data_IF_066356226367
#
_entry.id   IF_066356226367
#
_cell.length_a   1.000
_cell.length_b   1.000
_cell.length_c   1.000
_cell.angle_alpha   90.00
_cell.angle_beta   90.00
_cell.angle_gamma   90.00
#
_symmetry.space_group_name_H-M   'P 1'
#
loop_
_entity.id
_entity.type
_entity.pdbx_description
1 polymer ?
#
# COMPACT_ATOMS: atom_id res chain seq x y z
N UNK A 1 2.71 -6.28 0.13
CA UNK A 1 1.69 -7.62 -0.32
C UNK A 1 1.78 -7.74 -1.67
N UNK A 2 1.77 -9.42 -2.00
CA UNK A 2 1.19 -9.96 -3.59
C UNK A 2 -0.04 -9.44 -3.57
N UNK A 3 -0.21 -8.81 -4.84
CA UNK A 3 -1.46 -8.13 -5.50
C UNK A 3 -2.47 -9.25 -5.99
N UNK A 4 -3.34 -9.05 -7.13
CA UNK A 4 -4.23 -10.05 -7.37
C UNK A 4 -3.52 -10.42 -8.80
N UNK A 5 -2.73 -9.94 -8.86
CA UNK A 5 -2.42 -10.07 -10.71
C UNK A 5 -0.85 -10.68 -10.44
N UNK A 6 -0.57 -10.57 -8.92
CA UNK A 6 0.74 -11.69 -8.88
C UNK A 6 2.11 -10.48 -9.22
N UNK A 7 2.06 -9.59 -8.39
CA UNK A 7 2.92 -8.24 -8.64
C UNK A 7 2.90 -8.03 -7.07
N UNK A 8 4.40 -7.52 -6.86
CA UNK A 8 4.78 -6.94 -5.10
C UNK A 8 4.00 -5.68 -5.05
N UNK A 9 3.91 -5.01 -4.05
CA UNK A 9 3.05 -3.87 -3.64
C UNK A 9 3.46 -3.54 -2.31
N UNK A 10 3.40 -1.91 -2.12
CA UNK A 10 3.53 -1.74 -0.75
C UNK A 10 2.33 -1.69 -0.02
N UNK A 11 2.68 -2.49 1.76
CA UNK A 11 1.70 -2.44 2.09
C UNK A 11 1.21 -1.17 2.60
N UNK A 12 -0.13 -0.59 1.81
CA UNK A 12 -0.67 0.29 2.26
C UNK A 12 -2.01 0.03 3.96
N UNK A 13 -2.52 0.81 4.52
CA UNK A 13 -3.30 0.37 5.68
C UNK A 13 -4.78 -0.25 4.87
N UNK A 14 -5.26 -0.98 6.11
CA UNK A 14 -6.04 -1.96 4.90
C UNK A 14 -7.41 -1.01 5.21
N UNK A 15 -8.29 -1.13 4.26
CA UNK A 15 -9.49 0.01 4.38
C UNK A 15 -10.89 -0.98 4.29
N UNK A 16 -11.72 -0.38 4.03
CA UNK A 16 -13.27 -1.41 4.77
C UNK A 16 -13.93 -1.75 3.31
N UNK A 17 -14.41 -3.04 3.49
CA UNK A 17 -14.98 -3.72 2.57
C UNK A 17 -16.15 -4.82 2.58
N UNK A 18 -17.23 -4.66 1.84
CA UNK A 18 -18.25 -5.59 2.58
C UNK A 18 -17.75 -6.79 1.69
N UNK A 19 -17.88 -8.13 2.69
CA UNK A 19 -17.18 -8.97 2.92
C UNK A 19 -17.50 -9.76 1.64
N UNK A 20 -18.71 -9.50 0.54
CA UNK A 20 -19.01 -10.30 -0.89
C UNK A 20 -18.27 -9.71 -2.14
N UNK A 21 -17.49 -8.35 -1.92
CA UNK A 21 -16.93 -7.57 -2.91
C UNK A 21 -15.14 -7.40 -2.38
N UNK A 22 -14.85 -8.22 -1.64
CA UNK A 22 -13.65 -9.12 -1.41
C UNK A 22 -12.82 -9.94 -2.29
N UNK A 23 -12.01 -10.31 -2.26
CA UNK A 23 -10.92 -11.92 -2.60
C UNK A 23 -10.21 -12.31 -1.39
N UNK A 24 -9.95 -13.76 -1.31
CA UNK A 24 -9.40 -14.24 -0.11
C UNK A 24 -8.80 -15.37 -1.20
N UNK A 25 -7.21 -15.33 -0.69
CA UNK A 25 -6.11 -16.18 -0.91
C UNK A 25 -6.32 -17.25 -0.21
N UNK A 26 -6.39 -18.30 -1.37
CA UNK A 26 -6.76 -19.86 -0.63
C UNK A 26 -5.72 -20.45 -1.10
N UNK A 27 -4.84 -21.17 -0.67
CA UNK A 27 -3.53 -21.56 -0.72
C UNK A 27 -2.63 -20.60 -1.87
N UNK A 28 -3.13 -20.55 -3.46
CA UNK A 28 -2.22 -20.26 -4.50
C UNK A 28 -3.29 -19.58 -5.69
N UNK A 29 -4.50 -19.67 -4.70
CA UNK A 29 -5.04 -19.12 -5.58
C UNK A 29 -6.45 -18.03 -5.07
N UNK A 30 -6.69 -16.76 -5.71
CA UNK A 30 -7.39 -15.99 -5.96
C UNK A 30 -8.80 -16.15 -5.90
N UNK A 31 -9.88 -16.38 -4.72
CA UNK A 31 -11.16 -16.59 -5.34
C UNK A 31 -12.04 -15.43 -4.88
N UNK A 32 -13.24 -15.29 -5.16
CA UNK A 32 -13.95 -14.02 -4.32
C UNK A 32 -14.33 -14.91 -2.70
N UNK A 33 -14.47 -13.69 -2.22
CA UNK A 33 -14.26 -13.90 -0.16
C UNK A 33 -15.41 -14.96 0.13
N UNK A 34 -16.09 -14.84 -0.28
CA UNK A 34 -17.64 -16.13 0.23
C UNK A 34 -17.34 -17.07 -0.35
N UNK A 35 -16.76 -17.03 -1.63
CA UNK A 35 -16.39 -18.47 -2.21
C UNK A 35 -15.57 -19.90 -1.61
N UNK A 36 -15.01 -19.19 -0.33
CA UNK A 36 -14.15 -20.18 0.35
C UNK A 36 -14.58 -20.66 1.70
N UNK A 37 -15.38 -21.49 2.46
CA UNK A 37 -15.91 -21.69 3.59
C UNK A 37 -14.53 -21.38 5.10
N UNK A 38 -13.50 -21.41 4.07
CA UNK A 38 -12.74 -21.09 5.81
C UNK A 38 -12.66 -19.78 5.89
N UNK A 39 -13.15 -18.62 4.96
CA UNK A 39 -13.45 -17.49 5.62
C UNK A 39 -14.78 -17.11 6.67
N UNK A 40 -15.86 -17.87 7.01
CA UNK A 40 -16.70 -17.78 7.52
C UNK A 40 -16.52 -18.63 8.50
N UNK A 41 -15.85 -20.07 8.37
CA UNK A 41 -15.48 -20.98 9.38
C UNK A 41 -14.80 -20.27 10.81
N UNK A 42 -14.13 -18.87 10.70
CA UNK A 42 -13.58 -18.36 12.07
C UNK A 42 -14.76 -17.74 13.23
N UNK A 43 -16.11 -17.86 12.84
CA UNK A 43 -16.82 -17.63 13.67
C UNK A 43 -17.12 -18.17 14.56
N UNK A 44 -16.95 -19.40 14.41
CA UNK A 44 -17.04 -20.73 15.22
C UNK A 44 -18.40 -20.70 16.16
N UNK A 45 -19.83 -20.06 15.57
CA UNK A 45 -21.39 -20.17 16.20
C UNK A 45 -22.37 -21.14 15.66
N UNK A 46 -21.68 -22.22 14.65
CA UNK A 46 -22.83 -22.95 14.32
C UNK A 46 -21.90 -23.88 12.79
N UNK A 47 -22.96 -24.43 12.31
CA UNK A 47 -22.42 -25.02 11.00
C UNK A 47 -22.31 -24.33 10.00
N UNK A 48 -21.27 -24.52 8.87
CA UNK A 48 -21.13 -23.72 7.00
C UNK A 48 -22.13 -23.97 6.70
N UNK A 49 -23.18 -23.53 5.82
CA UNK A 49 -23.81 -23.47 4.93
C UNK A 49 -23.54 -22.89 3.68
N UNK A 50 -24.64 -23.11 2.40
CA UNK A 50 -24.11 -22.77 1.15
C UNK A 50 -25.43 -21.83 0.92
N UNK A 51 -24.91 -20.69 0.19
CA UNK A 51 -26.06 -19.93 -0.44
C UNK A 51 -26.08 -19.96 -2.15
N UNK A 52 -26.94 -20.11 -3.21
CA UNK A 52 -26.61 -19.79 -4.83
C UNK A 52 -26.08 -21.50 -5.01
N UNK A 53 -26.07 -21.39 -6.78
CA UNK A 53 -25.59 -22.38 -7.34
C UNK A 53 -24.42 -21.71 -8.12
N UNK A 54 -23.64 -23.02 -8.61
CA UNK A 54 -22.36 -22.54 -9.50
C UNK A 54 -21.31 -21.62 -9.29
N UNK A 55 -21.08 -20.73 -9.74
CA UNK A 55 -20.23 -19.65 -9.61
C UNK A 55 -20.81 -18.41 -8.63
N UNK A 56 -22.18 -18.76 -8.53
CA UNK A 56 -22.46 -17.75 -7.60
C UNK A 56 -22.64 -17.95 -6.15
N UNK A 57 -22.07 -19.54 -5.25
CA UNK A 57 -21.72 -20.15 -4.53
C UNK A 57 -21.41 -18.69 -3.45
N UNK A 58 -22.02 -18.39 -2.34
CA UNK A 58 -21.08 -18.45 -1.57
C UNK A 58 -21.47 -18.90 0.29
N UNK A 59 -20.46 -18.89 1.01
CA UNK A 59 -21.07 -19.70 2.12
C UNK A 59 -21.20 -19.08 3.32
N UNK A 60 -22.11 -19.60 4.44
CA UNK A 60 -22.33 -18.75 5.48
C UNK A 60 -22.40 -19.78 6.66
N UNK A 61 -23.36 -19.21 7.78
CA UNK A 61 -23.10 -20.34 8.79
C UNK A 61 -25.27 -20.56 9.35
N UNK A 62 -25.37 -21.70 9.38
CA UNK A 62 -26.50 -22.15 9.97
C UNK A 62 -26.47 -22.18 11.25
N UNK A 63 -26.73 -21.24 12.15
CA UNK A 63 -26.59 -20.96 13.38
C UNK A 63 -27.58 -21.36 13.99
N UNK A 64 -27.50 -21.94 15.50
CA UNK A 64 -28.44 -23.29 16.40
C UNK A 64 -29.17 -21.55 17.20
N UNK A 65 -29.59 -21.46 17.54
CA UNK A 65 -30.55 -20.43 18.17
C UNK A 65 -31.17 -20.80 18.97
N UNK A 66 -32.32 -21.95 19.41
CA UNK A 66 -32.94 -22.34 20.44
C UNK A 66 -33.22 -23.80 20.18
N UNK A 67 -33.64 -24.76 21.49
CA UNK A 67 -33.94 -25.96 21.29
C UNK A 67 -35.43 -25.98 21.68
N UNK A 68 -36.63 -26.70 20.69
CA UNK A 68 -37.69 -26.89 21.40
C UNK A 68 -37.32 -28.06 22.71
N UNK A 69 -37.96 -28.20 23.60
CA UNK A 69 -37.97 -28.92 24.64
C UNK A 69 -38.86 -30.47 24.67
N UNK A 70 -38.09 -31.20 24.99
CA UNK A 70 -38.98 -32.72 24.79
C UNK A 70 -40.33 -33.06 25.44
N UNK A 71 -40.17 -32.41 26.61
CA UNK A 71 -40.94 -32.78 27.66
C UNK A 71 -41.94 -31.81 28.74
N UNK A 72 -42.47 -30.24 27.15
CA UNK A 72 -42.95 -29.55 28.05
C UNK A 72 -44.13 -28.92 27.67
N UNK A 73 -45.30 -28.95 27.62
CA UNK A 73 -46.24 -28.18 27.10
C UNK A 73 -46.76 -26.90 26.75
N UNK A 74 -44.98 -26.38 27.34
CA UNK A 74 -45.17 -25.04 26.97
C UNK A 74 -44.33 -24.68 25.82
N UNK A 75 -45.28 -23.62 25.35
CA UNK A 75 -44.95 -22.70 23.82
C UNK A 75 -43.29 -22.09 24.16
N UNK A 76 -42.37 -22.50 24.72
CA UNK A 76 -41.32 -21.63 24.82
C UNK A 76 -39.93 -22.48 24.72
N UNK A 77 -38.99 -22.07 24.09
CA UNK A 77 -37.66 -22.69 23.30
C UNK A 77 -36.71 -22.33 23.96
N UNK A 78 -35.69 -23.23 24.20
CA UNK A 78 -34.73 -23.37 25.30
C UNK A 78 -33.48 -22.48 24.25
N UNK A 79 -32.90 -21.40 24.30
CA UNK A 79 -31.87 -20.47 23.97
C UNK A 79 -30.43 -21.25 24.10
N UNK A 80 -29.66 -21.21 22.84
CA UNK A 80 -28.14 -21.88 23.29
C UNK A 80 -27.30 -21.04 23.95
N UNK A 81 -26.12 -22.11 24.38
CA UNK A 81 -25.49 -21.20 24.98
C UNK A 81 -24.62 -20.24 24.69
N UNK A 82 -24.65 -20.43 23.01
CA UNK A 82 -23.72 -19.45 22.40
C UNK A 82 -24.73 -17.88 22.32
N UNK A 83 -26.11 -17.90 22.15
CA UNK A 83 -26.69 -17.21 21.66
C UNK A 83 -26.94 -16.20 23.11
N UNK A 84 -27.52 -17.31 24.62
CA UNK A 84 -27.69 -16.65 25.86
C UNK A 84 -26.17 -15.47 26.09
N UNK A 85 -24.75 -16.16 25.73
CA UNK A 85 -23.60 -15.74 26.19
C UNK A 85 -23.33 -14.09 25.28
N UNK A 86 -23.69 -14.34 23.69
CA UNK A 86 -23.73 -13.16 22.85
C UNK A 86 -24.81 -11.90 23.61
N UNK A 87 -25.99 -12.42 24.13
CA UNK A 87 -27.02 -11.54 24.57
C UNK A 87 -26.57 -10.67 25.61
N UNK A 88 -26.31 -11.38 26.85
CA UNK A 88 -25.64 -11.37 28.16
C UNK A 88 -24.24 -10.14 27.72
N UNK A 89 -23.32 -10.65 26.88
CA UNK A 89 -22.12 -9.33 26.35
C UNK A 89 -22.91 -8.08 25.96
N UNK A 90 -24.14 -8.32 24.86
CA UNK A 90 -24.56 -6.63 23.99
C UNK A 90 -25.10 -6.05 25.45
N UNK A 91 -25.95 -6.87 26.23
CA UNK A 91 -26.32 -6.00 27.30
C UNK A 91 -25.43 -5.47 28.20
N UNK A 92 -24.31 -6.14 28.46
CA UNK A 92 -23.25 -5.66 29.46
C UNK A 92 -22.82 -4.44 28.89
N UNK A 93 -21.81 -3.84 27.29
CA UNK A 93 -22.04 -2.96 26.21
C UNK A 93 -22.95 -1.76 26.61
N UNK A 94 -23.99 -2.32 26.77
CA UNK A 94 -24.96 -1.11 27.37
C UNK A 94 -24.76 -0.53 28.39
N UNK A 95 -24.35 -1.21 28.81
CA UNK A 95 -24.07 -0.93 30.80
C UNK A 95 -25.01 -1.39 31.56
N UNK A 96 -25.72 -2.23 31.09
CA UNK A 96 -27.64 -3.14 31.87
C UNK A 96 -27.08 -4.37 32.65
N UNK A 97 -27.11 -4.55 33.74
CA UNK A 97 -26.73 -5.89 34.06
C UNK A 97 -27.54 -7.20 33.54
N UNK A 98 -27.34 -8.18 33.10
CA UNK A 98 -27.51 -9.21 32.49
C UNK A 98 -28.49 -9.84 32.91
N UNK A 99 -29.85 -9.81 32.08
CA UNK A 99 -31.27 -10.71 32.41
C UNK A 99 -31.57 -11.26 31.17
N UNK A 100 -31.01 -12.16 30.52
CA UNK A 100 -31.05 -13.60 29.96
C UNK A 100 -32.00 -14.55 30.14
N UNK A 101 -32.99 -14.73 30.43
CA UNK A 101 -33.63 -16.00 30.83
C UNK A 101 -33.46 -17.59 29.57
N UNK A 102 -33.55 -18.43 29.79
CA UNK A 102 -33.32 -19.69 29.19
C UNK A 102 -34.53 -19.94 28.36
N UNK A 103 -35.65 -19.81 28.40
CA UNK A 103 -36.53 -20.38 27.83
C UNK A 103 -37.34 -18.92 27.35
N UNK A 104 -37.66 -19.19 25.38
CA UNK A 104 -38.56 -17.41 25.24
C UNK A 104 -39.15 -17.97 23.98
N UNK A 105 -40.53 -17.57 23.97
CA UNK A 105 -41.52 -18.00 22.74
C UNK A 105 -40.37 -17.37 21.18
N UNK A 106 -40.92 -18.27 20.90
CA UNK A 106 -40.79 -18.00 19.16
C UNK A 106 -40.77 -16.49 18.35
N UNK A 107 -42.27 -15.53 18.92
CA UNK A 107 -42.24 -14.36 18.73
C UNK A 107 -41.39 -13.65 19.42
N UNK A 108 -41.00 -13.85 20.21
CA UNK A 108 -39.84 -13.15 21.19
C UNK A 108 -38.68 -13.16 20.56
N UNK A 109 -38.15 -14.74 20.31
CA UNK A 109 -36.68 -14.78 19.60
C UNK A 109 -36.61 -13.95 17.83
N UNK A 110 -37.76 -13.46 17.52
CA UNK A 110 -38.01 -13.14 16.22
C UNK A 110 -37.52 -11.73 16.05
N UNK A 111 -38.45 -11.08 17.02
CA UNK A 111 -39.01 -9.67 17.36
C UNK A 111 -37.32 -9.15 17.90
N UNK A 112 -36.55 -9.49 19.27
CA UNK A 112 -35.77 -9.12 19.92
C UNK A 112 -34.10 -10.10 19.33
N UNK A 113 -34.34 -10.71 18.39
CA UNK A 113 -32.80 -11.59 18.06
C UNK A 113 -32.37 -11.08 16.79
N UNK A 114 -33.20 -11.46 15.71
CA UNK A 114 -32.95 -11.00 14.07
C UNK A 114 -32.77 -9.71 14.02
N UNK A 115 -33.06 -8.49 14.68
CA UNK A 115 -32.56 -7.42 14.82
C UNK A 115 -31.03 -6.91 14.78
N UNK A 116 -30.80 -8.37 15.73
CA UNK A 116 -29.30 -7.84 16.92
C UNK A 116 -28.66 -9.12 16.22
N UNK A 117 -28.75 -10.05 15.01
CA UNK A 117 -28.14 -10.68 14.47
C UNK A 117 -26.90 -10.43 14.16
N UNK A 118 -26.81 -9.28 13.08
CA UNK A 118 -25.37 -9.08 12.67
C UNK A 118 -24.45 -8.32 13.56
N UNK A 119 -24.64 -7.48 14.77
CA UNK A 119 -24.08 -7.52 15.73
C UNK A 119 -23.37 -8.65 16.54
N UNK A 120 -24.83 -9.51 16.82
CA UNK A 120 -24.10 -10.91 17.60
C UNK A 120 -23.14 -11.78 16.98
N UNK A 121 -23.34 -11.72 15.40
CA UNK A 121 -22.57 -12.91 14.53
C UNK A 121 -21.62 -12.08 13.38
N UNK A 122 -21.24 -10.69 14.18
CA UNK A 122 -20.30 -10.34 13.65
C UNK A 122 -20.47 -9.86 11.78
N UNK A 123 -21.77 -9.62 11.26
CA UNK A 123 -22.22 -9.08 10.19
C UNK A 123 -23.31 -10.18 9.67
N UNK A 124 -23.28 -11.17 10.23
CA UNK A 124 -24.33 -12.51 9.64
C UNK A 124 -25.84 -11.91 10.03
N UNK A 125 -26.33 -11.77 8.31
CA UNK A 125 -27.77 -11.36 8.09
C UNK A 125 -28.89 -12.49 8.12
N UNK A 126 -29.64 -12.75 9.01
CA UNK A 126 -30.76 -13.62 8.62
C UNK A 126 -31.37 -13.48 7.58
N UNK A 127 -31.28 -14.70 6.54
CA UNK A 127 -32.58 -14.67 5.48
C UNK A 127 -33.24 -15.86 6.01
N UNK A 128 -33.59 -17.08 6.66
CA UNK A 128 -34.57 -17.22 6.71
C UNK A 128 -34.37 -18.77 7.93
N UNK A 129 -35.17 -19.12 9.07
CA UNK A 129 -35.51 -19.87 10.00
C UNK A 129 -35.81 -21.34 9.67
N UNK A 130 -34.75 -22.17 9.96
CA UNK A 130 -35.59 -23.81 9.52
C UNK A 130 -34.99 -24.09 10.94
N UNK A 131 -35.91 -25.32 10.88
CA UNK A 131 -35.94 -26.31 12.18
C UNK A 131 -35.18 -27.39 11.78
N UNK A 132 -34.39 -28.07 12.37
CA UNK A 132 -33.65 -29.53 12.46
C UNK A 132 -33.38 -29.92 13.44
N UNK A 133 -33.84 -31.25 13.90
CA UNK A 133 -33.82 -32.18 14.53
C UNK A 133 -34.09 -31.54 16.22
N UNK A 134 -35.25 -30.87 15.79
CA UNK A 134 -35.74 -29.77 17.41
C UNK A 134 -34.93 -29.02 17.59
N UNK A 135 -34.04 -28.27 16.76
CA UNK A 135 -33.76 -27.22 16.97
C UNK A 135 -33.80 -26.18 15.75
N UNK A 136 -34.43 -24.57 16.29
CA UNK A 136 -34.55 -23.15 15.65
C UNK A 136 -33.20 -22.80 14.86
N UNK A 137 -32.76 -23.10 13.68
CA UNK A 137 -31.00 -22.15 13.34
C UNK A 137 -31.75 -21.75 12.73
N UNK A 138 -30.78 -20.46 12.63
CA UNK A 138 -31.12 -19.40 11.36
C UNK A 138 -29.99 -19.21 10.62
N UNK A 139 -30.68 -19.44 9.39
CA UNK A 139 -29.24 -19.59 7.92
C UNK A 139 -28.63 -17.69 8.05
N UNK A 140 -27.77 -18.25 7.96
CA UNK A 140 -26.85 -16.67 8.24
C UNK A 140 -25.96 -16.04 7.03
N UNK A 141 -26.21 -14.87 5.97
CA UNK A 141 -25.89 -14.33 5.22
C UNK A 141 -24.61 -13.46 5.48
N UNK A 142 -23.33 -13.48 5.28
CA UNK A 142 -22.41 -12.91 5.37
C UNK A 142 -21.89 -11.53 3.96
N UNK A 143 -22.84 -11.78 3.46
CA UNK A 143 -22.78 -10.83 2.12
C UNK A 143 -22.27 -9.27 2.46
N UNK A 144 -23.38 -8.57 3.33
CA UNK A 144 -23.41 -6.89 3.65
C UNK A 144 -22.09 -6.90 5.00
N UNK A 145 -21.62 -8.03 5.23
CA UNK A 145 -20.70 -7.84 6.66
C UNK A 145 -19.43 -7.24 6.18
N UNK A 146 -18.56 -6.56 6.91
CA UNK A 146 -18.01 -5.62 6.36
C UNK A 146 -16.96 -5.81 6.98
N UNK A 147 -15.55 -5.88 6.28
CA UNK A 147 -14.50 -6.48 6.53
C UNK A 147 -13.17 -5.63 6.30
N UNK A 148 -11.82 -5.08 7.42
CA UNK A 148 -10.57 -4.36 6.95
C UNK A 148 -9.87 -5.24 5.90
N UNK A 149 -9.85 -4.46 4.32
CA UNK A 149 -9.01 -5.59 3.47
C UNK A 149 -7.66 -4.86 2.77
N UNK A 150 -6.50 -5.29 2.44
CA UNK A 150 -6.25 -4.88 1.83
C UNK A 150 -6.21 -4.48 0.19
N UNK A 151 -6.63 -2.75 0.10
CA UNK A 151 -7.09 -2.23 -1.65
C UNK A 151 -5.79 -2.82 -2.18
N UNK A 152 -6.29 -3.48 -3.28
CA UNK A 152 -4.37 -3.51 -4.62
C UNK A 152 -4.92 -2.14 -5.53
N UNK A 153 -3.99 -2.48 -6.33
CA UNK A 153 -3.95 -1.00 -7.24
C UNK A 153 -5.29 -1.20 -8.43
N UNK A 154 -5.89 -2.79 -8.56
CA UNK A 154 -7.15 -2.74 -9.05
C UNK A 154 -8.49 -2.31 -8.52
N UNK A 155 -7.95 -2.16 -7.42
CA UNK A 155 -9.65 -1.51 -6.59
C UNK A 155 -10.06 -2.84 -6.28
N UNK A 156 -9.50 -4.10 -5.29
CA UNK A 156 -9.80 -5.28 -5.18
C UNK A 156 -9.00 -5.43 -3.84
N UNK A 157 -10.22 -5.82 -2.97
CA UNK A 157 -10.45 -5.59 -1.37
C UNK A 157 -9.84 -6.84 -1.50
N UNK A 158 -8.26 -7.25 -0.91
CA UNK A 158 -7.57 -8.39 -0.72
C UNK A 158 -7.55 -8.99 0.93
N UNK A 159 -7.71 -10.21 0.97
CA UNK A 159 -7.83 -10.61 2.40
C UNK A 159 -6.71 -11.63 2.43
N UNK A 160 -5.57 -11.89 3.29
CA UNK A 160 -4.56 -13.09 3.51
C UNK A 160 -3.93 -12.92 2.16
N UNK A 161 -3.39 -11.80 1.62
CA UNK A 161 -2.37 -11.73 0.50
C UNK A 161 -1.25 -12.44 1.07
N UNK A 162 -0.23 -12.64 0.49
CA UNK A 162 1.19 -13.04 0.62
C UNK A 162 1.78 -11.89 0.55
N UNK A 163 2.98 -11.88 1.77
CA UNK A 163 3.64 -11.05 2.16
C UNK A 163 4.86 -11.30 1.95
N UNK A 164 5.99 -10.52 1.95
CA UNK A 164 7.54 -10.54 1.39
C UNK A 164 7.77 -9.58 3.01
N UNK A 165 9.01 -10.34 3.41
CA UNK A 165 9.94 -9.55 4.53
C UNK A 165 11.18 -9.27 3.41
N UNK A 166 12.00 -8.25 3.56
CA UNK A 166 13.09 -7.36 2.85
C UNK A 166 13.82 -7.04 4.37
N UNK A 167 15.02 -7.58 4.03
CA UNK A 167 16.31 -7.40 5.06
C UNK A 167 16.93 -6.20 4.12
N UNK A 168 17.07 -5.15 4.94
CA UNK A 168 17.69 -3.97 3.87
C UNK A 168 19.41 -4.12 4.92
N UNK A 169 20.71 -4.36 3.71
CA UNK A 169 22.04 -4.56 4.73
C UNK A 169 21.84 -2.75 5.23
N UNK A 170 22.17 -2.73 6.97
CA UNK A 170 22.48 -1.77 7.78
C UNK A 170 20.89 -1.38 8.44
N UNK A 171 20.23 -2.30 8.28
CA UNK A 171 18.88 -2.10 9.28
C UNK A 171 19.11 -3.43 10.61
N UNK A 172 19.60 -3.79 10.72
CA UNK A 172 20.31 -4.53 11.65
C UNK A 172 21.07 -3.29 12.40
N UNK A 173 20.84 -3.09 13.75
CA UNK A 173 21.63 -2.51 14.65
C UNK A 173 22.99 -2.64 14.58
N UNK A 174 24.34 -2.49 13.70
CA UNK A 174 25.54 -2.71 13.62
C UNK A 174 25.87 -3.57 14.94
N UNK A 175 26.63 -4.74 15.33
CA UNK A 175 26.94 -5.16 16.20
C UNK A 175 27.93 -3.86 17.46
N UNK A 176 28.43 -3.14 16.61
CA UNK A 176 28.67 -1.86 17.20
C UNK A 176 27.45 -1.28 18.02
N UNK A 177 26.81 -0.90 17.78
CA UNK A 177 25.39 -0.28 18.39
C UNK A 177 24.15 -1.07 19.10
N UNK A 178 24.94 -2.43 19.16
CA UNK A 178 24.56 -3.22 20.57
C UNK A 178 25.37 -2.85 21.58
N UNK A 179 27.10 -2.27 21.52
CA UNK A 179 28.01 -2.18 22.45
C UNK A 179 27.92 -0.98 22.91
N UNK A 180 27.34 -0.23 22.20
CA UNK A 180 27.08 1.35 22.68
C UNK A 180 25.64 1.93 23.06
N UNK A 181 25.14 0.78 23.41
CA UNK A 181 24.10 1.43 24.14
C UNK A 181 23.21 2.24 23.08
N UNK A 182 23.04 2.03 21.63
CA UNK A 182 22.06 2.48 20.75
C UNK A 182 22.70 4.19 20.41
N UNK A 183 23.80 4.57 21.15
CA UNK A 183 24.50 5.89 20.42
C UNK A 183 24.98 5.78 19.42
N UNK A 184 25.01 5.77 18.38
CA UNK A 184 25.70 5.99 17.18
C UNK A 184 26.46 7.25 16.79
N UNK A 185 28.54 7.06 16.87
CA UNK A 185 28.33 7.86 17.16
C UNK A 185 28.34 9.28 15.95
N UNK A 186 27.35 10.47 16.49
CA UNK A 186 27.23 11.15 15.42
C UNK A 186 28.33 12.13 15.10
N UNK A 187 28.55 11.73 13.54
CA UNK A 187 30.27 12.85 13.20
C UNK A 187 30.29 14.09 13.85
N UNK A 188 31.45 14.74 14.19
CA UNK A 188 31.97 15.82 14.72
C UNK A 188 32.00 16.64 14.06
N UNK A 189 31.89 17.15 12.47
CA UNK A 189 32.08 17.89 11.35
C UNK A 189 31.39 17.57 10.26
N UNK A 190 31.54 18.35 9.10
CA UNK A 190 31.30 18.22 8.14
C UNK A 190 31.81 17.16 7.40
N UNK A 191 33.34 16.90 7.06
CA UNK A 191 34.26 16.71 6.96
C UNK A 191 34.40 15.03 6.70
N UNK A 192 34.05 14.93 8.49
CA UNK A 192 33.07 13.42 8.85
C UNK A 192 32.30 12.63 8.17
N UNK A 193 31.54 13.81 8.20
CA UNK A 193 30.16 13.49 7.09
C UNK A 193 30.52 12.73 5.75
N UNK A 194 30.82 13.45 4.93
CA UNK A 194 31.85 13.80 3.81
C UNK A 194 32.61 12.17 3.19
N UNK A 195 33.77 11.44 4.83
CA UNK A 195 34.06 10.58 4.59
C UNK A 195 33.17 9.70 5.22
N UNK A 196 32.53 9.73 5.92
CA UNK A 196 31.30 8.67 6.16
C UNK A 196 30.56 8.22 4.91
N UNK A 197 30.05 9.17 4.08
CA UNK A 197 29.33 9.00 2.88
C UNK A 197 30.11 8.30 1.69
N UNK A 198 31.42 9.08 1.94
CA UNK A 198 32.72 8.29 0.43
C UNK A 198 32.63 9.69 -0.39
N UNK A 199 32.40 10.53 -0.03
CA UNK A 199 32.67 11.54 -0.92
C UNK A 199 33.89 12.49 -0.84
N UNK A 200 34.63 12.08 0.33
CA UNK A 200 36.57 12.35 0.23
C UNK A 200 36.90 11.18 1.13
N UNK A 201 38.74 11.08 0.32
CA UNK A 201 39.17 9.73 0.95
C UNK A 201 40.10 10.68 2.14
N UNK A 202 40.73 9.24 2.62
CA UNK A 202 41.07 9.63 4.04
C UNK A 202 42.35 11.15 4.22
N UNK A 203 42.56 11.28 2.93
CA UNK A 203 43.31 12.64 2.73
C UNK A 203 42.57 13.61 2.13
N UNK A 204 41.41 13.70 2.39
CA UNK A 204 40.27 15.05 1.92
C UNK A 204 40.17 14.92 0.36
N UNK A 205 41.24 14.35 -0.15
CA UNK A 205 40.73 14.48 -1.51
C UNK A 205 39.03 13.84 -2.30
N UNK A 206 38.45 14.45 -2.83
CA UNK A 206 37.49 14.18 -3.35
C UNK A 206 37.43 13.01 -4.47
N UNK A 207 36.44 12.21 -3.96
CA UNK A 207 36.27 10.70 -4.45
C UNK A 207 35.53 11.25 -6.24
N UNK A 208 35.20 9.84 -6.79
CA UNK A 208 34.12 10.04 -7.78
C UNK A 208 32.86 10.22 -7.84
N UNK A 209 32.72 9.82 -6.21
CA UNK A 209 30.95 10.13 -6.12
C UNK A 209 31.32 11.84 -5.48
N UNK A 210 32.01 12.19 -4.87
CA UNK A 210 32.28 13.60 -4.61
C UNK A 210 31.99 14.21 -5.44
N UNK A 211 32.83 14.13 -6.69
CA UNK A 211 33.03 15.10 -7.65
C UNK A 211 31.40 15.02 -8.45
N UNK A 212 30.69 13.51 -8.34
CA UNK A 212 29.62 13.63 -8.78
C UNK A 212 28.18 14.92 -7.92
N UNK A 213 28.48 14.36 -6.99
CA UNK A 213 27.78 14.62 -5.27
C UNK A 213 28.09 16.66 -5.59
N UNK A 214 28.89 17.20 -5.84
CA UNK A 214 29.32 18.57 -6.09
C UNK A 214 28.72 19.22 -6.36
N UNK A 215 28.21 18.32 -8.47
CA UNK A 215 27.15 19.06 -9.54
C UNK A 215 25.90 19.01 -9.04
N UNK A 216 25.44 19.18 -7.17
CA UNK A 216 24.27 18.86 -6.63
C UNK A 216 23.88 19.55 -5.75
N UNK A 217 23.53 20.42 -5.17
CA UNK A 217 22.88 21.06 -4.40
C UNK A 217 22.51 20.56 -2.57
N UNK A 218 21.85 18.85 -3.18
CA UNK A 218 21.19 18.17 -2.24
C UNK A 218 21.70 16.62 -2.00
N UNK A 219 20.89 15.71 -1.28
CA UNK A 219 21.05 14.09 -1.64
C UNK A 219 21.02 14.09 -3.09
N UNK A 220 20.91 14.37 -3.93
CA UNK A 220 20.11 14.06 -4.86
C UNK A 220 21.67 13.31 -5.85
N UNK A 221 23.01 14.03 -5.55
CA UNK A 221 23.99 13.78 -6.20
C UNK A 221 24.35 12.73 -5.58
N UNK A 222 23.83 12.76 -4.38
CA UNK A 222 24.45 10.95 -3.50
C UNK A 222 23.75 9.96 -4.28
N UNK A 223 22.75 10.18 -4.45
CA UNK A 223 21.41 8.37 -4.92
C UNK A 223 21.67 8.37 -6.09
N UNK A 224 22.31 9.73 -7.15
CA UNK A 224 22.56 9.69 -8.44
C UNK A 224 24.49 8.51 -8.71
N UNK A 225 24.98 9.18 -7.72
CA UNK A 225 26.29 8.64 -7.71
C UNK A 225 26.03 7.32 -7.45
N UNK A 226 25.51 6.38 -5.95
CA UNK A 226 25.39 5.47 -6.14
C UNK A 226 24.75 4.75 -7.32
N UNK A 227 23.59 5.13 -7.84
CA UNK A 227 23.41 3.95 -8.93
C UNK A 227 24.45 4.34 -10.00
N UNK A 228 25.26 4.86 -10.17
CA UNK A 228 26.36 4.82 -11.36
C UNK A 228 27.29 4.24 -10.89
N UNK A 229 27.43 4.16 -9.45
CA UNK A 229 28.70 3.15 -9.85
C UNK A 229 27.98 1.63 -9.42
N UNK A 230 26.71 1.27 -9.29
CA UNK A 230 26.00 -0.13 -9.72
C UNK A 230 25.81 -0.21 -10.85
N UNK A 231 27.37 -1.01 -11.76
CA UNK A 231 27.16 -1.45 -12.54
C UNK A 231 26.28 -2.46 -13.47
N UNK A 232 25.79 -3.33 -12.42
CA UNK A 232 24.16 -4.16 -13.23
C UNK A 232 23.30 -2.96 -13.42
N UNK A 233 23.00 -1.76 -12.91
CA UNK A 233 21.92 -1.03 -13.09
C UNK A 233 21.75 -0.29 -14.48
N UNK A 234 20.96 -0.63 -15.87
CA UNK A 234 20.92 0.01 -16.78
C UNK A 234 20.87 1.40 -16.49
N UNK A 235 21.26 2.31 -17.71
CA UNK A 235 21.34 3.96 -17.56
C UNK A 235 19.65 4.23 -18.03
N UNK A 236 19.06 3.06 -19.12
CA UNK A 236 17.87 3.66 -19.18
C UNK A 236 16.89 3.73 -18.36
N UNK A 237 16.78 2.84 -17.15
CA UNK A 237 16.22 2.65 -16.08
C UNK A 237 16.90 3.39 -15.35
N UNK A 238 17.67 4.38 -14.91
CA UNK A 238 18.10 5.10 -14.09
C UNK A 238 17.16 6.60 -14.47
N UNK A 239 17.31 6.09 -15.59
CA UNK A 239 17.16 7.77 -16.32
C UNK A 239 15.00 7.81 -15.87
N UNK A 240 14.63 6.77 -16.21
CA UNK A 240 13.16 7.06 -15.44
C UNK A 240 12.93 6.90 -13.54
N UNK A 241 14.00 6.16 -13.16
CA UNK A 241 13.97 6.39 -11.56
C UNK A 241 14.55 7.69 -11.24
N UNK A 242 15.24 8.95 -11.86
CA UNK A 242 15.62 10.09 -11.62
C UNK A 242 14.20 10.64 -11.16
N UNK A 243 12.54 10.17 -11.33
CA UNK A 243 11.68 10.27 -11.61
C UNK A 243 11.27 10.56 -9.65
N UNK A 244 12.02 9.73 -9.08
CA UNK A 244 11.57 9.26 -7.68
C UNK A 244 12.53 10.48 -6.30
N UNK A 245 13.22 10.80 -7.61
CA UNK A 245 14.26 11.80 -6.29
C UNK A 245 13.92 12.67 -5.77
N UNK A 246 12.59 13.69 -6.17
CA UNK A 246 12.11 15.01 -5.67
C UNK A 246 10.56 14.55 -6.01
N UNK A 247 10.30 13.69 -5.96
CA UNK A 247 9.01 13.30 -6.03
C UNK A 247 8.23 13.47 -4.61
N UNK A 248 8.58 13.52 -3.68
CA UNK A 248 8.16 13.85 -2.44
C UNK A 248 7.19 12.49 -1.62
N UNK A 249 7.06 12.46 -0.35
CA UNK A 249 6.66 11.19 0.11
C UNK A 249 5.42 10.66 0.03
N UNK A 250 4.39 11.51 -0.81
CA UNK A 250 2.89 11.18 -1.27
C UNK A 250 3.08 9.78 -2.03
N UNK A 251 4.17 9.85 -2.98
CA UNK A 251 4.72 8.56 -3.87
C UNK A 251 4.22 7.27 -2.71
N UNK A 252 5.14 7.26 -1.83
CA UNK A 252 5.78 6.16 -1.35
C UNK A 252 4.62 4.96 -1.17
N UNK A 253 3.54 5.53 -0.79
CA UNK A 253 2.20 4.33 -0.74
C UNK A 253 2.14 3.74 -2.27
N UNK A 254 2.30 4.28 -3.04
CA UNK A 254 2.10 3.93 -4.29
C UNK A 254 3.10 2.84 -4.70
N UNK A 255 4.37 3.23 -4.48
CA UNK A 255 5.59 1.79 -4.70
C UNK A 255 5.23 0.39 -4.60
N UNK A 256 5.14 -0.13 -6.10
CA UNK A 256 5.16 -1.13 -6.75
C UNK A 256 6.45 -1.94 -5.88
N UNK A 257 7.00 -2.64 -6.98
CA UNK A 257 8.05 -3.74 -6.13
C UNK A 257 8.92 -2.72 -5.52
N UNK A 258 9.35 -1.84 -5.62
CA UNK A 258 10.54 -0.92 -5.16
C UNK A 258 11.66 -1.03 -6.30
N UNK A 259 11.57 -0.11 -6.97
CA UNK A 259 12.58 0.44 -8.01
C UNK A 259 14.11 0.14 -7.32
N UNK A 260 15.18 -0.31 -8.00
CA UNK A 260 16.70 -0.77 -7.85
C UNK A 260 17.54 0.46 -7.07
N UNK A 261 17.26 1.97 -7.26
CA UNK A 261 17.72 2.72 -6.94
C UNK A 261 17.67 2.87 -5.46
N UNK A 262 16.30 2.38 -4.85
CA UNK A 262 16.45 2.60 -3.70
C UNK A 262 17.37 1.42 -2.26
N UNK A 263 17.32 0.29 -2.95
CA UNK A 263 18.20 -0.54 -2.67
C UNK A 263 19.90 -0.23 -2.57
N UNK A 264 19.92 0.75 -3.94
CA UNK A 264 21.33 0.64 -4.10
C UNK A 264 21.62 1.91 -3.40
N UNK A 265 21.18 2.99 -3.31
CA UNK A 265 21.33 4.37 -2.31
C UNK A 265 21.04 3.53 -0.81
N UNK A 266 20.64 2.86 -0.33
CA UNK A 266 20.40 2.13 1.48
C UNK A 266 21.41 1.35 1.18
N UNK A 267 22.09 0.35 0.33
CA UNK A 267 23.21 -0.34 0.37
C UNK A 267 24.34 0.16 0.49
N UNK A 268 24.36 1.33 -0.21
CA UNK A 268 25.80 2.76 -0.65
C UNK A 268 25.90 3.36 0.76
N UNK A 269 24.74 3.90 1.51
CA UNK A 269 24.91 4.69 3.06
C UNK A 269 24.32 4.21 3.97
N UNK A 270 24.04 3.17 3.95
CA UNK A 270 22.64 2.44 5.00
C UNK A 270 22.10 3.35 4.93
N UNK A 271 21.16 3.04 6.27
CA UNK A 271 19.61 3.42 7.06
C UNK A 271 19.81 5.22 7.74
N UNK A 272 21.13 5.49 7.07
CA UNK A 272 21.58 6.96 7.86
C UNK A 272 20.31 8.14 7.33
N UNK A 273 20.21 9.08 8.42
CA UNK A 273 19.25 10.42 7.98
C UNK A 273 20.42 11.27 8.47
N UNK A 274 20.61 11.81 8.08
CA UNK A 274 21.53 12.99 8.37
C UNK A 274 20.88 14.39 7.60
N UNK A 275 20.52 15.47 7.84
CA UNK A 275 19.50 17.06 7.80
C UNK A 275 19.95 17.28 6.42
N UNK A 276 19.44 17.20 6.02
CA UNK A 276 19.61 18.31 3.79
C UNK A 276 20.29 17.57 3.28
N UNK A 277 20.78 15.93 3.62
CA UNK A 277 21.51 15.31 2.53
C UNK A 277 20.17 13.80 2.48
N UNK A 278 20.16 13.19 3.47
CA UNK A 278 19.40 11.71 3.39
C UNK A 278 18.58 11.32 5.01
N UNK A 279 17.55 10.53 4.59
CA UNK A 279 16.40 10.44 5.76
C UNK A 279 16.76 9.07 4.88
N UNK A 280 16.87 7.98 6.02
CA UNK A 280 17.13 6.91 5.73
C UNK A 280 17.52 6.16 4.64
N UNK A 281 18.68 6.70 4.51
CA UNK A 281 19.87 6.53 3.04
C UNK A 281 19.30 6.85 1.58
N UNK A 282 17.84 7.56 1.70
CA UNK A 282 17.24 8.64 0.42
C UNK A 282 17.25 9.49 0.66
N UNK A 283 16.90 10.84 -0.96
CA UNK A 283 16.81 12.23 -0.60
C UNK A 283 16.20 12.39 0.30
N UNK A 284 15.72 13.43 0.96
CA UNK A 284 14.82 13.82 2.15
C UNK A 284 13.30 13.72 1.16
N UNK A 285 13.32 14.34 -0.19
CA UNK A 285 12.28 14.48 -1.40
C UNK A 285 11.99 13.41 -2.12
N UNK A 286 12.38 12.35 -1.22
CA UNK A 286 12.44 10.63 -2.44
C UNK A 286 10.99 10.14 -2.28
N UNK A 287 10.90 10.06 -3.20
CA UNK A 287 8.97 9.43 -3.58
C UNK A 287 9.31 8.44 -4.48
N UNK A 288 9.59 7.34 -4.19
CA UNK A 288 9.44 5.67 -4.36
C UNK A 288 8.25 5.63 -5.02
N UNK A 289 8.16 5.47 -6.07
CA UNK A 289 6.50 4.78 -7.24
C UNK A 289 6.71 6.12 -7.75
N UNK A 290 7.13 7.35 -7.72
CA UNK A 290 7.12 8.20 -9.04
C UNK A 290 7.11 7.85 -10.48
N UNK A 291 8.70 6.95 -10.40
CA UNK A 291 9.11 6.19 -11.91
C UNK A 291 7.99 5.77 -12.30
N UNK A 292 7.43 4.34 -11.47
CA UNK A 292 6.24 3.54 -12.20
C UNK A 292 5.25 4.20 -12.37
N UNK A 293 4.17 5.48 -11.41
CA UNK A 293 3.43 6.21 -11.85
C UNK A 293 3.77 6.82 -13.55
N UNK A 294 4.99 7.62 -13.32
CA UNK A 294 5.29 8.66 -14.95
C UNK A 294 4.99 7.42 -15.81
N UNK A 295 5.92 6.43 -15.73
CA UNK A 295 5.79 5.05 -17.27
C UNK A 295 4.58 5.06 -17.65
N UNK A 296 4.31 4.50 -16.35
CA UNK A 296 2.17 3.73 -17.06
C UNK A 296 1.93 4.83 -17.42
N UNK A 297 2.14 6.20 -17.11
CA UNK A 297 1.50 7.52 -17.73
C UNK A 297 1.78 7.73 -19.25
N UNK A 298 3.39 7.41 -19.20
CA UNK A 298 3.30 8.22 -20.47
C UNK A 298 3.03 6.78 -21.45
N UNK A 299 3.32 5.60 -21.07
CA UNK A 299 2.71 4.14 -21.83
C UNK A 299 1.17 4.03 -21.98
N UNK A 300 0.29 4.77 -21.49
CA UNK A 300 -1.50 5.28 -22.04
C UNK A 300 -1.78 3.67 -21.13
N UNK A 301 -1.19 3.24 -19.83
CA UNK A 301 -1.28 1.39 -19.83
C UNK A 301 -2.15 1.58 -18.17
N UNK A 302 -2.67 2.66 -17.69
CA UNK A 302 -3.04 2.73 -16.48
C UNK A 302 -4.44 3.89 -16.95
N UNK A 303 -5.27 4.04 -16.06
CA UNK A 303 -5.79 5.45 -15.94
C UNK A 303 -5.34 5.72 -14.49
N UNK A 304 -5.62 7.42 -14.96
CA UNK A 304 -4.81 7.81 -13.57
C UNK A 304 -5.70 7.94 -12.62
N UNK A 305 -6.65 8.03 -12.69
CA UNK A 305 -7.95 7.83 -11.61
C UNK A 305 -7.47 6.57 -10.36
N UNK A 306 -6.93 5.62 -10.88
CA UNK A 306 -6.12 4.28 -9.86
C UNK A 306 -4.96 4.34 -9.61
N UNK A 307 -4.13 5.75 -9.41
CA UNK A 307 -3.55 6.37 -8.57
C UNK A 307 -3.67 7.61 -7.41
N UNK A 308 -4.68 7.98 -8.19
CA UNK A 308 -5.33 9.51 -7.19
C UNK A 308 -5.98 8.69 -6.09
N UNK A 309 -5.92 9.34 -5.01
CA UNK A 309 -6.64 8.98 -3.73
C UNK A 309 -6.37 10.43 -2.68
N UNK A 310 -6.50 10.41 -1.16
CA UNK A 310 -6.54 11.25 -0.35
C UNK A 310 -5.34 11.41 -0.36
N UNK A 311 -3.94 11.26 -0.53
CA UNK A 311 -2.86 11.19 -0.22
C UNK A 311 -1.70 11.57 -1.19
N UNK A 312 -2.16 10.92 -2.27
CA UNK A 312 -1.90 11.84 -3.63
C UNK A 312 -2.67 12.04 -4.81
N UNK A 313 -2.41 13.57 -4.65
CA UNK A 313 -3.22 14.53 -6.11
C UNK A 313 -2.72 14.51 -7.08
N UNK A 314 -3.51 14.86 -8.50
CA UNK A 314 -3.27 15.41 -9.70
C UNK A 314 -1.89 16.02 -10.04
N UNK A 315 -1.88 17.47 -9.02
CA UNK A 315 -1.14 18.48 -8.45
C UNK A 315 0.57 17.54 -8.30
N UNK A 316 0.29 16.86 -7.42
CA UNK A 316 1.87 16.24 -7.01
C UNK A 316 2.13 15.81 -8.12
N UNK A 317 1.71 14.71 -9.35
CA UNK A 317 1.98 13.84 -10.34
C UNK A 317 2.31 15.02 -11.54
N UNK A 318 1.84 16.17 -11.63
CA UNK A 318 2.47 17.39 -12.41
C UNK A 318 3.75 17.75 -11.57
N UNK A 319 3.56 18.41 -10.26
CA UNK A 319 5.14 18.66 -9.66
C UNK A 319 5.96 17.73 -9.81
N UNK A 320 5.98 16.24 -9.79
CA UNK A 320 6.77 14.98 -9.99
C UNK A 320 7.42 15.43 -11.68
N UNK A 321 6.51 15.45 -12.28
CA UNK A 321 6.93 15.22 -13.90
C UNK A 321 7.78 16.83 -14.15
N UNK A 322 7.29 17.94 -13.88
CA UNK A 322 8.17 19.13 -14.01
C UNK A 322 9.71 18.95 -12.68
N UNK A 323 9.81 18.27 -12.00
CA UNK A 323 10.57 17.78 -11.15
C UNK A 323 11.78 17.19 -11.97
N UNK A 324 11.49 16.17 -12.78
CA UNK A 324 11.77 15.19 -13.42
C UNK A 324 12.60 15.72 -14.47
N UNK A 325 12.08 16.78 -15.20
CA UNK A 325 12.34 17.37 -16.00
C UNK A 325 13.47 18.02 -15.83
N UNK A 326 13.56 18.83 -14.53
CA UNK A 326 14.36 19.73 -14.10
C UNK A 326 15.43 18.73 -14.09
N UNK A 327 15.85 17.72 -13.37
CA UNK A 327 16.95 16.78 -12.77
C UNK A 327 17.70 16.61 -14.60
N UNK A 328 16.68 15.52 -15.06
CA UNK A 328 17.17 15.56 -16.47
C UNK A 328 18.01 16.38 -16.91
N UNK A 329 17.45 17.84 -17.05
CA UNK A 329 18.15 18.82 -17.21
C UNK A 329 19.44 19.53 -16.80
N UNK A 330 19.28 19.63 -15.15
CA UNK A 330 20.29 19.90 -14.84
C UNK A 330 21.65 18.45 -15.26
N UNK A 331 21.24 17.64 -14.79
CA UNK A 331 22.24 16.47 -15.84
C UNK A 331 23.22 16.35 -17.02
N UNK A 332 21.58 16.77 -17.53
CA UNK A 332 22.25 17.26 -19.10
C UNK A 332 23.30 18.13 -19.23
N UNK A 333 22.90 19.51 -18.28
CA UNK A 333 24.52 20.41 -18.53
C UNK A 333 25.31 20.84 -17.82
N UNK A 334 25.31 19.63 -16.53
CA UNK A 334 25.94 19.42 -15.51
C UNK A 334 27.43 19.61 -16.23
N UNK A 335 28.71 19.63 -15.61
CA UNK A 335 30.10 19.29 -16.46
C UNK A 335 30.47 18.04 -16.60
N UNK A 336 31.57 18.40 -17.45
CA UNK A 336 31.98 16.77 -17.89
C UNK A 336 32.36 16.52 -17.11
N UNK A 337 32.66 15.06 -16.82
CA UNK A 337 33.24 13.97 -15.99
C UNK A 337 34.05 12.78 -16.50
N UNK A 338 35.54 12.53 -16.75
CA UNK A 338 36.01 11.13 -17.18
C UNK A 338 35.29 10.24 -16.47
N UNK A 339 34.33 9.63 -16.61
CA UNK A 339 33.45 8.28 -16.28
C UNK A 339 32.79 8.12 -17.26
N UNK A 340 32.15 6.92 -18.20
CA UNK A 340 31.80 6.65 -18.84
C UNK A 340 30.29 6.56 -18.76
N UNK A 341 30.05 5.90 -17.79
CA UNK A 341 28.20 5.78 -17.17
C UNK A 341 27.97 7.24 -17.06
N UNK A 342 28.85 8.64 -16.45
CA UNK A 342 28.15 9.89 -16.67
C UNK A 342 27.93 10.50 -17.24
N UNK A 343 29.00 10.04 -18.45
CA UNK A 343 28.53 10.37 -19.76
C UNK A 343 27.56 10.00 -20.26
N UNK A 344 27.54 8.63 -20.57
CA UNK A 344 26.12 8.07 -20.94
C UNK A 344 24.81 8.23 -20.41
N UNK A 345 24.61 8.44 -18.99
CA UNK A 345 23.64 9.52 -18.57
C UNK A 345 23.31 10.72 -19.20
N UNK A 346 24.44 11.41 -19.49
CA UNK A 346 24.15 12.66 -19.81
C UNK A 346 23.81 12.71 -20.91
N UNK A 347 24.15 11.88 -21.84
CA UNK A 347 23.89 11.62 -23.57
C UNK A 347 22.28 11.35 -23.63
N UNK A 348 22.48 10.21 -22.53
CA UNK A 348 20.51 9.66 -22.60
C UNK A 348 19.54 10.95 -21.74
N UNK A 349 20.05 11.48 -20.85
CA UNK A 349 19.09 12.97 -20.38
C UNK A 349 19.36 13.98 -21.97
N UNK A 350 20.33 13.93 -22.65
CA UNK A 350 19.86 15.31 -23.31
C UNK A 350 19.03 14.31 -24.42
N UNK A 351 19.21 13.34 -25.04
CA UNK A 351 18.18 12.94 -25.93
C UNK A 351 16.83 12.54 -25.67
N UNK A 352 16.82 11.99 -24.24
CA UNK A 352 15.19 11.74 -23.64
C UNK A 352 14.88 13.43 -23.70
N UNK A 353 15.03 14.97 -22.97
CA UNK A 353 14.65 15.75 -23.30
C UNK A 353 14.39 16.12 -24.63
N UNK A 354 15.10 16.39 -25.56
CA UNK A 354 14.99 16.31 -27.34
C UNK A 354 13.84 15.94 -27.68
N UNK A 355 13.72 14.20 -27.22
CA UNK A 355 12.59 13.30 -27.62
C UNK A 355 10.85 14.36 -27.17
N UNK A 356 10.85 14.71 -25.74
CA UNK A 356 9.88 15.30 -25.26
C UNK A 356 10.06 16.81 -25.54
N UNK A 357 10.76 17.55 -26.52
CA UNK A 357 10.41 18.79 -27.26
C UNK A 357 9.75 18.77 -27.96
N UNK A 358 9.94 18.08 -29.47
CA UNK A 358 9.39 18.03 -30.05
C UNK A 358 7.97 17.37 -29.98
N UNK A 359 7.73 16.98 -28.71
CA UNK A 359 5.85 16.16 -28.73
C UNK A 359 5.51 17.27 -28.10
N UNK A 360 5.68 18.22 -27.87
CA UNK A 360 4.61 19.53 -27.45
C UNK A 360 4.25 20.31 -28.57
N UNK A 361 2.80 20.62 -28.77
CA UNK A 361 2.18 20.75 -29.84
C UNK A 361 2.25 22.28 -29.80
N UNK A 362 3.18 23.29 -28.47
CA UNK A 362 3.13 24.84 -29.19
C UNK A 362 4.51 24.77 -30.43
N UNK A 363 4.68 24.39 -30.71
CA UNK A 363 5.70 24.96 -32.13
C UNK A 363 4.60 24.71 -33.52
N UNK A 364 3.48 24.70 -33.20
CA UNK A 364 2.52 24.54 -34.33
C UNK A 364 1.27 25.77 -33.46
N UNK A 365 1.31 26.62 -33.01
CA UNK A 365 0.76 27.41 -32.51
C UNK A 365 0.34 28.03 -33.58
N UNK A 366 -0.95 28.73 -33.85
CA UNK A 366 -1.26 29.61 -35.00
C UNK A 366 -0.71 31.05 -35.22
N UNK A 367 -0.65 31.89 -35.75
CA UNK A 367 0.04 33.59 -35.66
C UNK A 367 -1.24 34.54 -34.93
N UNK A 368 -0.96 35.35 -33.73
CA UNK A 368 -1.81 35.83 -33.08
C UNK A 368 -2.28 36.42 -34.28
N UNK A 369 -3.35 36.92 -33.76
CA UNK A 369 -4.70 37.39 -34.42
C UNK A 369 -4.64 39.06 -33.95
N UNK A 370 -4.69 39.80 -35.20
CA UNK A 370 -4.48 41.18 -34.79
C UNK A 370 -5.38 42.03 -33.64
N UNK A 371 -6.30 41.55 -32.77
CA UNK A 371 -6.59 42.25 -31.92
C UNK A 371 -6.01 41.29 -30.55
N UNK A 372 -5.38 40.14 -30.76
CA UNK A 372 -4.42 39.82 -29.39
C UNK A 372 -2.91 40.76 -29.04
N UNK A 373 -2.93 41.25 -30.79
CA UNK A 373 -1.46 42.23 -30.77
C UNK A 373 -1.53 43.58 -29.98
N UNK A 374 -3.25 43.88 -29.79
CA UNK A 374 -3.21 45.66 -29.51
C UNK A 374 -2.56 45.24 -27.94
N UNK A 375 -1.90 45.78 -27.35
CA UNK A 375 -1.38 45.89 -25.99
C UNK A 375 -1.62 47.20 -25.20
N UNK A 376 -2.80 47.53 -24.71
CA UNK A 376 -2.56 48.47 -23.23
C UNK A 376 -2.34 49.45 -23.46
N UNK A 377 -2.51 50.37 -24.24
CA UNK A 377 -1.80 52.17 -23.82
C UNK A 377 -2.40 52.54 -22.54
#
# INVERSE_FOLDING_TARGET
>A
FQNSAGIWERRRAPVLFQLKDTWYLDGETWRPGLSSPKLVASIRIGTICKFGKGTDRRYGIDAPLATFPKDTDEDRLQLTAWLRKALREAQRAEGRKPNVPKLWTLDRIEKQVVPQLPQLTRGGHCVEFTERKDTLIARLDYSKAEIHAFKDLEGKGLLNPKLRKRVVLGSAESERSKLTGGKVPQPRSVAEHWYALGLIDKEANPTRRGIVFSFFNHGEGLVIAAALEEMSYPIEELLYDLANIRAGHRFNALAMAGRPMTAISQTAYGLKSIPGYLRRGLPEDYGEGASEILYNLENKSSNLNNYIDEELSFGDIERARVEWRSIRAHIATAPDYEWDRWMELKATCRQSLEKQRNAFPFESLPDLTRDQTVSIT
#
